data_IF_894370324156
#
_entry.id   IF_894370324156
#
_cell.length_a   1.000
_cell.length_b   1.000
_cell.length_c   1.000
_cell.angle_alpha   90.00
_cell.angle_beta   90.00
_cell.angle_gamma   90.00
#
_symmetry.space_group_name_H-M   'P 1'
#
loop_
_entity.id
_entity.type
_entity.pdbx_description
1 polymer ?
#
# COMPACT_ATOMS: atom_id res chain seq x y z
N UNK A 1 20.06 -1.57 12.64
CA UNK A 1 18.97 -0.28 13.31
C UNK A 1 19.63 0.81 13.62
N UNK A 2 18.82 2.05 13.50
CA UNK A 2 19.65 3.36 13.67
C UNK A 2 18.40 4.03 14.78
N UNK A 3 19.10 4.71 15.58
CA UNK A 3 18.04 5.69 15.95
C UNK A 3 17.07 6.78 15.29
N UNK A 4 16.11 7.12 14.99
CA UNK A 4 15.22 8.19 14.60
C UNK A 4 14.15 8.51 15.05
N UNK A 5 13.99 9.96 14.67
CA UNK A 5 12.21 9.93 14.83
C UNK A 5 11.19 9.58 14.33
N UNK A 6 10.43 8.57 15.00
CA UNK A 6 9.11 7.97 14.52
C UNK A 6 8.07 9.43 14.34
N UNK A 7 7.33 9.14 13.50
CA UNK A 7 6.39 10.41 13.42
C UNK A 7 5.15 9.82 14.56
N UNK A 8 4.46 8.56 14.35
CA UNK A 8 3.78 8.44 14.81
C UNK A 8 3.95 8.12 16.45
N UNK A 9 4.90 7.89 17.28
CA UNK A 9 5.54 7.40 18.04
C UNK A 9 5.83 9.12 18.94
N UNK A 10 5.87 10.26 18.06
CA UNK A 10 6.61 11.14 18.74
C UNK A 10 7.87 11.44 19.47
N UNK A 11 8.70 10.26 19.37
CA UNK A 11 10.02 10.30 20.10
C UNK A 11 10.90 9.17 18.81
N UNK A 12 12.16 9.59 19.54
CA UNK A 12 13.18 8.56 19.12
C UNK A 12 13.26 7.46 19.50
N UNK A 13 13.28 6.71 18.17
CA UNK A 13 13.13 4.82 18.88
C UNK A 13 14.22 4.16 17.69
N UNK A 14 14.67 3.03 18.01
CA UNK A 14 15.40 1.81 17.03
C UNK A 14 14.54 1.77 15.95
N UNK A 15 14.99 2.31 14.77
CA UNK A 15 14.23 1.61 13.62
C UNK A 15 14.95 0.63 12.93
N UNK A 16 13.99 -0.38 12.75
CA UNK A 16 14.75 -1.71 12.18
C UNK A 16 15.59 -1.35 10.07
N UNK A 17 16.47 -1.75 10.20
CA UNK A 17 16.36 -1.55 9.04
C UNK A 17 15.76 -3.11 7.87
N UNK A 18 15.95 -3.07 6.46
CA UNK A 18 15.07 -4.01 5.43
C UNK A 18 15.15 -5.59 6.16
N UNK A 19 16.57 -5.92 6.55
CA UNK A 19 16.05 -7.53 6.79
C UNK A 19 15.73 -7.88 8.47
N UNK A 20 15.63 -6.98 8.88
CA UNK A 20 15.49 -6.57 10.48
C UNK A 20 14.05 -6.62 10.12
N UNK A 21 13.55 -5.59 9.57
CA UNK A 21 12.16 -5.45 9.54
C UNK A 21 11.49 -6.68 8.70
N UNK A 22 11.60 -7.23 7.90
CA UNK A 22 11.57 -8.76 7.74
C UNK A 22 10.88 -9.56 8.42
N UNK A 23 11.76 -9.39 9.53
CA UNK A 23 11.69 -10.84 10.45
C UNK A 23 10.68 -10.18 11.63
N UNK A 24 10.47 -9.18 11.79
CA UNK A 24 9.62 -8.26 12.50
C UNK A 24 8.61 -8.48 11.77
N UNK A 25 8.27 -8.33 10.98
CA UNK A 25 6.95 -8.61 9.81
C UNK A 25 6.34 -9.99 9.85
N UNK A 26 7.47 -10.80 9.86
CA UNK A 26 7.24 -12.60 10.08
C UNK A 26 6.29 -12.69 11.18
N UNK A 27 7.32 -12.52 12.32
CA UNK A 27 6.47 -12.51 13.54
C UNK A 27 5.65 -11.86 14.01
N UNK A 28 5.07 -10.68 13.33
CA UNK A 28 3.98 -10.13 13.57
C UNK A 28 2.67 -10.89 12.77
N UNK A 29 3.06 -11.34 11.49
CA UNK A 29 2.09 -12.29 10.77
C UNK A 29 1.90 -13.77 11.82
N UNK A 30 2.76 -13.98 12.59
CA UNK A 30 2.78 -15.33 13.17
C UNK A 30 2.02 -15.06 14.48
N UNK A 31 1.91 -13.84 15.26
CA UNK A 31 1.00 -13.47 16.29
C UNK A 31 -0.12 -13.53 15.66
N UNK A 32 -0.68 -13.01 14.52
CA UNK A 32 -2.01 -13.29 14.40
C UNK A 32 -2.67 -14.58 14.34
N UNK A 33 -1.56 -15.75 13.13
CA UNK A 33 -2.10 -17.04 12.94
C UNK A 33 -2.21 -17.98 13.81
N UNK A 34 -1.21 -18.15 15.10
CA UNK A 34 -1.00 -18.84 16.05
C UNK A 34 -1.65 -18.25 17.19
N UNK A 35 -2.27 -16.99 17.43
CA UNK A 35 -3.08 -16.20 18.36
C UNK A 35 -3.96 -16.78 18.50
N UNK A 36 -4.41 -17.88 20.04
CA UNK A 36 -5.73 -17.60 20.23
C UNK A 36 -6.54 -16.61 20.45
N UNK A 37 -7.83 -17.32 20.90
CA UNK A 37 -8.91 -15.79 21.92
C UNK A 37 -8.46 -16.35 23.09
N UNK A 38 -8.30 -16.74 24.03
CA UNK A 38 -7.99 -16.55 25.23
C UNK A 38 -6.72 -15.88 25.46
N UNK A 39 -5.83 -15.55 24.97
CA UNK A 39 -4.30 -14.53 24.98
C UNK A 39 -4.57 -13.42 24.76
N UNK A 40 -3.60 -12.84 25.68
CA UNK A 40 -3.50 -11.35 25.90
C UNK A 40 -2.76 -11.15 24.76
N UNK A 41 -3.15 -9.64 24.36
CA UNK A 41 -2.25 -8.99 23.04
C UNK A 41 0.02 -9.62 23.26
N UNK A 42 -0.29 -9.24 24.70
CA UNK A 42 1.50 -9.61 24.77
C UNK A 42 1.90 -10.62 24.84
N UNK A 43 1.05 -11.71 25.51
CA UNK A 43 1.18 -13.01 25.04
C UNK A 43 1.32 -13.29 23.39
N UNK A 44 0.70 -12.87 22.68
CA UNK A 44 -0.08 -13.51 21.58
C UNK A 44 1.50 -12.78 20.44
N UNK A 45 2.18 -12.15 20.59
CA UNK A 45 3.42 -11.45 20.17
C UNK A 45 4.51 -10.94 20.71
N UNK A 46 4.82 -12.12 21.84
CA UNK A 46 5.57 -12.08 22.70
C UNK A 46 7.03 -11.92 22.17
N UNK A 47 7.05 -13.40 20.81
CA UNK A 47 8.11 -12.99 19.88
C UNK A 47 8.93 -12.05 19.06
N UNK A 48 7.46 -11.66 18.67
CA UNK A 48 8.15 -9.82 17.92
C UNK A 48 8.73 -9.39 19.22
N UNK A 49 8.01 -8.72 20.17
CA UNK A 49 8.52 -7.62 22.00
C UNK A 49 9.92 -8.62 22.22
N UNK A 50 10.41 -9.67 22.31
CA UNK A 50 11.72 -10.03 22.37
C UNK A 50 12.48 -9.71 21.71
N UNK A 51 12.15 -10.52 20.36
CA UNK A 51 12.92 -10.43 19.10
C UNK A 51 13.70 -8.86 19.68
N UNK A 52 12.55 -7.31 19.05
CA UNK A 52 12.94 -6.48 18.48
C UNK A 52 13.63 -5.51 20.30
N UNK A 53 13.75 -6.03 21.23
CA UNK A 53 13.80 -5.93 22.62
C UNK A 53 15.44 -6.27 22.89
N UNK A 54 15.62 -7.99 21.78
CA UNK A 54 16.96 -8.50 22.08
C UNK A 54 17.92 -7.86 20.70
N UNK A 55 17.05 -7.13 19.73
CA UNK A 55 18.15 -6.69 18.53
C UNK A 55 18.58 -5.22 19.18
N UNK A 56 17.54 -4.26 19.89
CA UNK A 56 17.90 -2.65 20.16
C UNK A 56 17.97 -2.49 21.55
N UNK A 57 17.44 -3.16 21.76
CA UNK A 57 17.78 -2.98 23.50
C UNK A 57 16.71 -2.15 24.17
N UNK A 58 15.80 -1.74 23.58
CA UNK A 58 14.45 -0.99 23.69
C UNK A 58 13.17 -1.85 24.17
N UNK A 59 12.69 -1.79 25.27
CA UNK A 59 11.60 -2.32 25.71
C UNK A 59 10.39 -1.82 24.89
N UNK A 60 9.81 -2.50 23.63
CA UNK A 60 8.36 -1.89 23.07
C UNK A 60 7.56 -3.08 24.03
N UNK A 61 6.07 -2.05 24.19
CA UNK A 61 4.96 -3.05 24.68
C UNK A 61 3.93 -3.03 23.75
N UNK A 62 3.98 -2.74 22.73
CA UNK A 62 2.27 -2.50 21.39
C UNK A 62 3.37 -2.98 20.10
N UNK A 63 2.95 -4.35 19.67
CA UNK A 63 3.39 -4.91 18.57
C UNK A 63 3.22 -3.73 17.29
N UNK A 64 2.04 -3.43 17.53
CA UNK A 64 1.63 -2.29 16.42
C UNK A 64 2.45 -1.13 16.13
N UNK A 65 3.57 -0.77 17.44
CA UNK A 65 4.14 0.01 17.31
C UNK A 65 5.73 -0.32 16.26
N UNK A 66 6.28 -1.15 16.32
CA UNK A 66 7.20 -2.01 15.87
C UNK A 66 7.42 -1.80 13.89
N UNK A 67 5.77 -1.80 13.66
CA UNK A 67 5.45 -2.35 12.35
C UNK A 67 5.61 -0.60 11.56
N UNK A 68 5.83 0.35 12.43
CA UNK A 68 6.38 1.42 11.72
C UNK A 68 7.73 2.21 11.82
N UNK A 69 8.43 1.24 12.91
CA UNK A 69 10.06 1.60 13.33
C UNK A 69 10.35 0.62 11.96
N UNK A 70 10.59 1.42 11.24
CA UNK A 70 10.73 1.19 9.82
C UNK A 70 12.01 2.37 9.46
N UNK A 71 13.35 1.85 9.05
CA UNK A 71 14.00 3.46 8.05
C UNK A 71 13.45 3.74 6.90
N UNK A 72 13.27 2.83 5.87
CA UNK A 72 12.80 3.21 4.87
C UNK A 72 11.79 3.61 4.49
N UNK A 73 10.59 3.49 5.59
CA UNK A 73 9.34 4.45 5.68
C UNK A 73 9.66 5.64 5.60
N UNK A 74 10.80 6.39 6.02
CA UNK A 74 11.12 7.97 6.34
C UNK A 74 11.41 8.34 5.30
N UNK A 75 11.96 9.31 4.57
CA UNK A 75 13.00 10.24 4.11
C UNK A 75 14.31 10.77 4.87
N UNK A 76 15.55 11.41 4.13
CA UNK A 76 16.23 12.03 4.64
C UNK A 76 16.23 13.03 6.03
N UNK A 77 16.80 12.99 6.81
CA UNK A 77 17.41 14.17 7.52
C UNK A 77 16.96 15.60 6.85
N UNK A 78 15.97 16.24 7.39
CA UNK A 78 16.17 17.80 7.17
C UNK A 78 17.22 18.72 7.25
N UNK A 79 17.16 19.03 5.84
CA UNK A 79 18.83 20.33 6.07
C UNK A 79 18.45 21.25 7.36
N UNK A 80 17.16 21.83 7.90
CA UNK A 80 17.27 22.76 8.60
C UNK A 80 17.21 21.86 9.98
N UNK A 81 16.43 21.13 10.33
CA UNK A 81 15.97 20.65 11.76
C UNK A 81 16.43 19.09 12.01
N UNK A 82 17.14 18.63 11.13
CA UNK A 82 17.56 16.93 11.06
C UNK A 82 16.33 15.74 11.33
N UNK A 83 15.03 16.17 11.86
CA UNK A 83 14.36 15.15 11.59
C UNK A 83 13.74 14.75 10.30
N UNK A 84 13.38 13.55 10.05
CA UNK A 84 13.86 12.60 8.75
C UNK A 84 12.23 13.21 8.26
N UNK A 85 12.18 13.09 7.29
CA UNK A 85 10.99 13.25 6.06
C UNK A 85 10.07 12.38 6.30
N UNK A 86 8.78 12.92 6.01
CA UNK A 86 7.74 11.71 6.74
C UNK A 86 7.85 10.31 5.94
N UNK A 87 8.18 11.00 4.45
CA UNK A 87 8.44 9.83 3.29
C UNK A 87 9.75 10.20 2.66
N UNK A 88 10.13 8.97 1.95
CA UNK A 88 11.23 9.12 0.96
C UNK A 88 11.00 10.81 0.07
N UNK A 89 9.58 10.65 -0.34
CA UNK A 89 9.34 11.76 -1.58
C UNK A 89 8.72 13.00 -0.81
N UNK A 90 8.83 13.50 0.41
CA UNK A 90 7.84 14.13 1.11
C UNK A 90 8.88 15.50 0.53
N UNK A 91 7.95 16.97 -0.29
CA UNK A 91 8.37 18.07 -0.52
C UNK A 91 8.65 18.85 0.20
N UNK A 92 8.52 18.55 1.99
CA UNK A 92 8.20 19.66 2.90
C UNK A 92 8.99 18.95 4.00
N UNK A 93 9.24 19.21 5.04
CA UNK A 93 9.85 18.65 6.62
C UNK A 93 8.22 19.32 7.24
N UNK A 94 7.92 18.01 8.27
CA UNK A 94 6.63 18.19 8.87
C UNK A 94 6.76 19.01 10.13
N UNK A 95 8.40 18.64 10.63
CA UNK A 95 8.51 19.58 11.76
C UNK A 95 8.84 21.25 11.90
N UNK A 96 9.50 21.80 10.66
CA UNK A 96 9.63 22.97 10.80
C UNK A 96 9.05 23.59 9.48
N UNK A 97 8.67 22.93 8.70
CA UNK A 97 8.07 23.32 7.08
C UNK A 97 9.27 23.63 6.13
N UNK A 98 10.37 23.57 6.37
CA UNK A 98 11.26 23.35 5.28
C UNK A 98 10.67 22.58 4.15
N UNK A 99 11.03 23.72 2.71
CA UNK A 99 10.73 22.61 1.58
C UNK A 99 12.13 22.26 0.74
N UNK A 100 11.99 20.96 0.78
CA UNK A 100 12.66 20.15 0.23
C UNK A 100 12.93 20.76 -1.33
N UNK A 101 14.59 21.00 -1.41
CA UNK A 101 14.79 21.20 -2.86
C UNK A 101 14.06 19.96 -3.61
N UNK A 102 13.78 20.07 -4.94
CA UNK A 102 13.40 19.00 -5.96
C UNK A 102 14.34 18.53 -5.95
N UNK A 103 14.75 16.96 -5.18
CA UNK A 103 15.57 15.98 -5.82
C UNK A 103 15.92 16.33 -7.36
N UNK A 104 16.15 16.53 -8.01
CA UNK A 104 16.15 16.54 -9.67
C UNK A 104 16.80 15.22 -9.72
N UNK A 105 16.26 13.65 -9.17
CA UNK A 105 15.90 12.19 -10.01
C UNK A 105 16.31 12.58 -11.32
N UNK A 106 17.32 12.92 -12.09
CA UNK A 106 17.61 12.22 -13.48
C UNK A 106 17.02 10.59 -13.22
N UNK A 107 15.80 10.75 -13.49
CA UNK A 107 15.31 9.41 -13.67
C UNK A 107 15.46 8.73 -14.93
N UNK A 108 16.80 8.68 -15.20
CA UNK A 108 17.33 7.29 -16.00
C UNK A 108 16.38 6.34 -16.27
N UNK A 109 15.44 6.59 -16.16
CA UNK A 109 14.46 5.49 -16.99
C UNK A 109 15.65 4.50 -17.76
N UNK A 110 16.04 3.67 -17.75
CA UNK A 110 16.21 3.04 -19.64
C UNK A 110 14.62 2.98 -19.62
N UNK A 111 14.34 3.73 -21.11
CA UNK A 111 13.40 3.49 -22.09
C UNK A 111 12.98 1.68 -22.30
N UNK A 112 12.08 1.81 -21.87
CA UNK A 112 11.82 0.16 -22.13
C UNK A 112 11.45 -0.33 -24.06
N UNK A 113 12.70 -0.74 -24.01
CA UNK A 113 12.51 -1.21 -25.45
C UNK A 113 11.56 -1.75 -26.05
N UNK A 114 10.86 -1.14 -27.27
CA UNK A 114 9.89 -2.04 -27.61
C UNK A 114 9.46 -3.44 -27.34
N UNK A 115 8.61 -3.65 -26.39
CA UNK A 115 8.47 -5.37 -25.93
C UNK A 115 7.41 -5.74 -27.54
N UNK A 116 8.15 -6.85 -27.53
CA UNK A 116 7.32 -7.47 -29.39
C UNK A 116 5.85 -7.83 -28.32
N UNK A 117 5.07 -7.74 -29.80
CA UNK A 117 3.90 -7.77 -29.55
C UNK A 117 3.01 -8.87 -28.75
N UNK A 118 2.50 -8.81 -27.67
CA UNK A 118 1.43 -9.64 -27.17
C UNK A 118 0.35 -10.01 -28.01
N UNK A 119 0.05 -11.09 -28.53
CA UNK A 119 -1.21 -11.58 -29.36
C UNK A 119 -2.18 -11.28 -28.72
N UNK A 120 -3.47 -10.96 -29.02
CA UNK A 120 -4.51 -11.18 -27.91
C UNK A 120 -4.94 -12.18 -27.96
N UNK A 121 -5.10 -12.59 -26.57
CA UNK A 121 -6.02 -13.58 -26.40
C UNK A 121 -7.05 -13.42 -25.77
N UNK A 122 -8.22 -13.99 -26.80
CA UNK A 122 -9.75 -14.42 -27.06
C UNK A 122 -10.08 -14.77 -25.75
N UNK A 123 -11.01 -13.76 -24.86
CA UNK A 123 -11.53 -13.81 -23.09
C UNK A 123 -12.87 -14.75 -23.99
N UNK A 124 -12.70 -16.11 -23.05
CA UNK A 124 -13.55 -16.65 -23.12
C UNK A 124 -15.51 -17.33 -23.15
N UNK A 125 -15.36 -15.83 -22.06
CA UNK A 125 -16.94 -15.66 -21.89
C UNK A 125 -17.93 -14.70 -23.17
N UNK A 126 -16.94 -14.29 -24.02
CA UNK A 126 -17.49 -14.00 -25.62
C UNK A 126 -18.71 -15.31 -26.08
N UNK A 127 -18.20 -16.34 -25.56
CA UNK A 127 -18.89 -17.36 -26.56
C UNK A 127 -20.33 -17.93 -25.69
N UNK A 128 -20.25 -17.53 -24.51
CA UNK A 128 -21.64 -17.18 -24.15
C UNK A 128 -22.69 -16.87 -24.39
N UNK A 129 -23.30 -15.17 -25.48
CA UNK A 129 -23.95 -14.97 -25.61
C UNK A 129 -24.64 -15.46 -27.66
N UNK A 130 -25.49 -16.55 -26.92
CA UNK A 130 -25.91 -16.70 -28.44
C UNK A 130 -27.28 -16.51 -28.14
N UNK A 131 -27.42 -15.62 -29.03
CA UNK A 131 -29.22 -15.18 -28.70
C UNK A 131 -30.04 -16.31 -29.74
N UNK A 132 -30.51 -16.95 -28.81
CA UNK A 132 -31.63 -18.04 -29.48
C UNK A 132 -32.41 -17.62 -30.53
N UNK A 133 -32.00 -17.89 -31.72
CA UNK A 133 -33.01 -17.07 -33.44
C UNK A 133 -34.51 -17.48 -33.34
N UNK A 134 -35.63 -17.37 -32.54
CA UNK A 134 -36.64 -18.06 -32.65
C UNK A 134 -37.70 -16.95 -33.98
N UNK A 135 -37.27 -17.80 -35.10
CA UNK A 135 -37.96 -17.41 -36.30
C UNK A 135 -39.42 -17.87 -36.27
N UNK A 136 -39.96 -16.49 -36.24
CA UNK A 136 -41.92 -16.18 -36.71
C UNK A 136 -41.12 -14.91 -38.02
N UNK A 137 -42.44 -15.25 -38.70
CA UNK A 137 -42.94 -14.08 -40.05
C UNK A 137 -43.50 -13.31 -39.80
N UNK A 138 -43.08 -11.89 -39.86
CA UNK A 138 -43.75 -10.96 -39.34
C UNK A 138 -44.70 -10.85 -40.94
N UNK A 139 -45.80 -10.19 -40.28
CA UNK A 139 -46.86 -9.50 -41.08
C UNK A 139 -46.57 -8.23 -40.53
N UNK A 140 -46.63 -7.70 -42.14
CA UNK A 140 -46.62 -6.30 -42.26
C UNK A 140 -47.74 -5.40 -42.09
N UNK A 141 -47.80 -4.12 -41.55
CA UNK A 141 -48.23 -2.81 -41.81
C UNK A 141 -48.60 -1.71 -40.78
N UNK A 142 -48.16 -0.53 -41.41
CA UNK A 142 -49.02 0.63 -41.27
C UNK A 142 -48.21 1.48 -39.84
N UNK A 143 -47.24 2.61 -40.36
CA UNK A 143 -47.45 3.99 -40.24
C UNK A 143 -48.51 4.19 -39.34
N UNK A 144 -48.15 5.53 -39.46
CA UNK A 144 -48.88 6.86 -38.57
C UNK A 144 -48.41 7.06 -37.18
N UNK A 145 -48.22 8.03 -36.50
CA UNK A 145 -48.15 9.39 -37.24
C UNK A 145 -47.72 10.17 -35.15
N UNK A 146 -47.08 11.12 -35.25
CA UNK A 146 -47.11 12.52 -34.40
C UNK A 146 -47.30 12.23 -32.75
N UNK A 147 -46.22 13.33 -32.57
CA UNK A 147 -46.30 14.37 -31.28
C UNK A 147 -46.83 13.70 -30.18
N UNK A 148 -46.29 14.18 -28.91
CA UNK A 148 -46.36 15.22 -27.60
C UNK A 148 -45.83 14.93 -26.86
N UNK A 149 -44.48 15.67 -26.31
CA UNK A 149 -44.66 16.72 -25.36
C UNK A 149 -45.32 16.20 -24.32
N UNK A 150 -44.80 16.43 -23.05
CA UNK A 150 -44.64 16.87 -21.35
C UNK A 150 -46.30 16.14 -20.72
N UNK A 151 -46.18 16.04 -19.46
CA UNK A 151 -46.62 16.36 -17.80
C UNK A 151 -47.61 15.57 -17.95
N UNK A 152 -47.28 14.56 -17.00
CA UNK A 152 -47.81 14.31 -15.43
C UNK A 152 -46.75 13.69 -14.61
#
# INVERSE_FOLDING_TARGET
>A
MENLWCWRCKMEVPMLHTEEYLIATKLYRDGFEQGKCNMTRTERFSELLDYYKQLTGFKETNPNAIMHHRIELYGPPCESCTKPYRTPHAKFCAACGHKRAAAVTNCIHPSPSPSPSIKEEQKWWQKLLVPIKVNHPAPALYSLITKLHLNL
#
